data_IF_821409426835
#
_entry.id   IF_821409426835
#
_cell.length_a   1.000
_cell.length_b   1.000
_cell.length_c   1.000
_cell.angle_alpha   90.00
_cell.angle_beta   90.00
_cell.angle_gamma   90.00
#
_symmetry.space_group_name_H-M   'P 1'
#
loop_
_entity.id
_entity.type
_entity.pdbx_description
1 polymer ?
#
# COMPACT_ATOMS: atom_id res chain seq x y z
N UNK A 1 -9.13 -12.22 -2.10
CA UNK A 1 -9.23 -10.67 -2.52
C UNK A 1 -9.35 -10.21 -1.05
N UNK A 2 -7.95 -9.34 -0.57
CA UNK A 2 -7.97 -8.89 0.76
C UNK A 2 -8.83 -7.49 0.29
N UNK A 3 -10.20 -7.60 0.78
CA UNK A 3 -11.01 -6.70 0.33
C UNK A 3 -10.94 -6.04 1.63
N UNK A 4 -11.41 -4.02 1.91
CA UNK A 4 -11.40 -3.93 3.08
C UNK A 4 -12.28 -4.85 4.42
N UNK A 5 -13.17 -5.32 3.59
CA UNK A 5 -13.86 -6.27 4.59
C UNK A 5 -13.29 -7.34 5.25
N UNK A 6 -12.15 -8.28 4.59
CA UNK A 6 -11.14 -8.77 5.20
C UNK A 6 -10.83 -8.23 6.48
N UNK A 7 -10.25 -6.99 6.54
CA UNK A 7 -9.68 -6.31 7.51
C UNK A 7 -10.67 -5.94 8.76
N UNK A 8 -11.86 -5.10 8.19
CA UNK A 8 -12.95 -5.23 9.37
C UNK A 8 -13.14 -6.11 9.64
N UNK A 9 -13.63 -7.42 9.37
CA UNK A 9 -13.76 -8.84 9.64
C UNK A 9 -12.86 -9.30 10.26
N UNK A 10 -11.52 -9.01 9.88
CA UNK A 10 -10.19 -9.28 11.14
C UNK A 10 -10.68 -8.58 12.20
N UNK A 11 -10.34 -7.35 12.49
CA UNK A 11 -10.50 -6.67 13.41
C UNK A 11 -11.55 -6.35 14.56
N UNK A 12 -13.21 -6.80 13.90
CA UNK A 12 -14.38 -7.23 14.69
C UNK A 12 -14.13 -8.70 15.03
N UNK A 13 -13.25 -9.33 15.06
CA UNK A 13 -12.95 -10.73 16.12
C UNK A 13 -11.60 -10.71 17.16
N UNK A 14 -10.60 -9.53 16.46
CA UNK A 14 -9.79 -9.84 17.29
C UNK A 14 -9.54 -8.62 18.03
N UNK A 15 -10.55 -7.26 18.13
CA UNK A 15 -10.54 -6.54 18.96
C UNK A 15 -11.71 -5.95 19.34
N UNK A 16 -11.66 -4.93 20.66
CA UNK A 16 -13.00 -4.35 20.86
C UNK A 16 -13.11 -2.84 20.56
N UNK A 17 -13.79 -2.65 19.54
CA UNK A 17 -13.43 -1.30 18.99
C UNK A 17 -14.75 -0.94 18.41
N UNK A 18 -14.72 0.66 18.34
CA UNK A 18 -16.11 1.28 17.54
C UNK A 18 -15.88 1.16 16.25
N UNK A 19 -15.91 0.58 15.10
CA UNK A 19 -15.76 0.12 14.10
C UNK A 19 -17.47 1.29 13.00
N UNK A 20 -16.93 2.23 12.32
CA UNK A 20 -18.38 3.07 11.28
C UNK A 20 -17.69 2.66 10.09
N UNK A 21 -18.83 2.33 9.18
CA UNK A 21 -18.06 2.10 7.88
C UNK A 21 -19.31 2.92 7.03
N UNK A 22 -18.85 3.91 5.97
CA UNK A 22 -19.64 4.58 5.01
C UNK A 22 -19.29 3.67 3.58
N UNK A 23 -20.42 3.12 2.54
CA UNK A 23 -20.02 2.59 1.93
C UNK A 23 -21.24 2.88 0.89
N UNK A 24 -20.79 2.50 -0.87
CA UNK A 24 -21.99 2.55 -1.78
C UNK A 24 -22.01 1.58 -2.75
N UNK A 25 -22.73 -0.03 -2.80
CA UNK A 25 -23.88 -0.11 -1.90
C UNK A 25 -22.68 -0.76 -0.47
N UNK A 26 -23.66 -1.10 0.50
CA UNK A 26 -23.07 -1.94 1.50
C UNK A 26 -23.13 -3.52 0.76
N UNK A 27 -21.60 -4.17 0.28
CA UNK A 27 -21.69 -5.24 -0.11
C UNK A 27 -21.62 -6.15 0.78
N UNK A 28 -21.26 -5.97 2.43
CA UNK A 28 -21.30 -7.57 3.11
C UNK A 28 -21.58 -6.81 4.43
N UNK A 29 -22.74 -7.37 5.21
CA UNK A 29 -23.48 -7.28 6.09
C UNK A 29 -22.33 -7.38 7.72
N UNK A 30 -21.61 -6.66 8.56
CA UNK A 30 -21.05 -7.61 9.21
C UNK A 30 -21.35 -7.54 10.58
N UNK A 31 -21.63 -8.35 11.15
CA UNK A 31 -22.43 -9.17 12.44
C UNK A 31 -21.42 -8.20 13.68
N UNK A 32 -21.98 -7.69 14.78
CA UNK A 32 -21.37 -7.93 15.93
C UNK A 32 -20.33 -8.61 16.61
N UNK A 33 -19.24 -8.76 16.82
CA UNK A 33 -18.27 -9.83 17.54
C UNK A 33 -17.69 -9.01 18.46
N UNK A 34 -16.33 -8.85 18.63
CA UNK A 34 -15.77 -8.11 19.45
C UNK A 34 -15.99 -6.70 19.22
N UNK A 35 -16.29 -6.48 18.13
CA UNK A 35 -16.42 -4.96 18.07
C UNK A 35 -17.81 -4.49 17.92
N UNK A 36 -18.17 -3.76 18.01
CA UNK A 36 -19.48 -2.66 17.43
C UNK A 36 -19.09 -2.01 15.84
N UNK A 37 -20.06 -2.79 14.95
CA UNK A 37 -20.09 -2.44 13.81
C UNK A 37 -21.07 -1.72 13.15
N UNK A 38 -20.80 -0.49 13.10
CA UNK A 38 -22.25 0.70 12.43
C UNK A 38 -21.56 1.11 10.94
N UNK A 39 -22.91 0.07 9.93
CA UNK A 39 -22.55 0.51 8.86
C UNK A 39 -24.08 1.20 8.16
N UNK A 40 -23.11 2.34 7.41
CA UNK A 40 -24.24 3.49 6.30
C UNK A 40 -23.51 3.35 4.74
N UNK A 41 -24.70 3.30 4.55
CA UNK A 41 -25.26 3.16 2.94
C UNK A 41 -25.87 4.02 2.55
N UNK A 42 -24.95 4.87 1.11
CA UNK A 42 -25.26 6.24 0.60
C UNK A 42 -26.60 5.55 0.22
N UNK A 43 -27.23 6.68 -0.17
CA UNK A 43 -28.81 6.27 -0.60
C UNK A 43 -29.58 6.38 -0.01
N UNK A 44 -29.17 5.34 0.98
CA UNK A 44 -30.21 4.74 2.23
C UNK A 44 -30.28 5.42 3.37
N UNK A 45 -28.74 5.21 4.19
CA UNK A 45 -28.85 5.93 5.20
C UNK A 45 -27.99 7.40 5.60
N UNK A 46 -27.49 7.52 4.32
CA UNK A 46 -26.89 9.00 3.64
C UNK A 46 -26.88 9.68 2.77
N UNK A 47 -26.53 10.77 2.23
CA UNK A 47 -26.94 11.57 1.05
C UNK A 47 -25.50 11.75 0.28
N UNK A 48 -24.52 11.42 1.25
CA UNK A 48 -22.86 11.64 0.71
C UNK A 48 -22.29 10.87 1.71
N UNK A 49 -20.62 10.79 1.15
CA UNK A 49 -19.66 10.46 2.00
C UNK A 49 -18.93 11.36 2.89
N UNK A 50 -18.80 12.71 2.32
CA UNK A 50 -18.61 13.47 3.22
C UNK A 50 -19.48 14.12 4.21
N UNK A 51 -20.80 13.85 4.16
CA UNK A 51 -21.73 14.39 5.26
C UNK A 51 -21.99 12.96 6.18
N UNK A 52 -21.80 11.51 5.43
CA UNK A 52 -21.78 10.25 6.55
C UNK A 52 -20.36 10.05 7.41
N UNK A 53 -19.38 10.72 6.82
CA UNK A 53 -18.15 10.36 7.33
C UNK A 53 -17.94 11.82 8.84
N UNK A 54 -18.87 12.93 8.18
CA UNK A 54 -18.79 14.15 9.27
C UNK A 54 -19.43 13.93 10.46
N UNK A 55 -20.81 12.82 10.56
CA UNK A 55 -21.23 12.56 11.32
C UNK A 55 -20.88 11.65 12.12
N UNK A 56 -20.35 10.74 11.27
CA UNK A 56 -19.83 9.59 11.98
C UNK A 56 -18.52 9.92 13.06
N UNK A 57 -17.44 10.78 12.98
CA UNK A 57 -16.91 11.61 13.77
C UNK A 57 -17.14 12.20 15.06
N UNK A 58 -18.73 12.29 15.52
CA UNK A 58 -19.25 12.64 16.56
C UNK A 58 -19.46 11.84 17.11
N UNK A 59 -19.62 10.23 16.70
CA UNK A 59 -20.30 8.94 17.08
C UNK A 59 -18.93 8.36 18.01
N UNK A 60 -18.00 8.58 18.50
CA UNK A 60 -16.79 8.36 19.29
C UNK A 60 -16.03 6.83 18.01
N UNK A 61 -16.24 6.94 17.24
CA UNK A 61 -15.25 5.76 16.64
C UNK A 61 -13.98 5.61 16.66
N UNK A 62 -13.56 4.17 16.45
CA UNK A 62 -12.21 4.14 16.65
C UNK A 62 -11.67 3.90 14.93
N UNK A 63 -12.32 3.36 14.62
CA UNK A 63 -12.13 3.38 13.01
C UNK A 63 -13.57 3.32 12.36
N UNK A 64 -12.70 3.94 11.13
CA UNK A 64 -13.42 4.64 10.28
C UNK A 64 -13.40 3.39 8.69
N UNK A 65 -14.42 3.16 8.25
CA UNK A 65 -14.16 2.75 6.50
C UNK A 65 -14.54 3.89 6.01
N UNK A 66 -13.65 4.17 4.85
CA UNK A 66 -14.76 5.28 3.76
C UNK A 66 -14.68 4.03 2.55
N UNK A 67 -15.48 3.50 1.72
CA UNK A 67 -15.32 2.76 0.84
C UNK A 67 -15.05 3.26 -0.41
N UNK A 68 -14.98 4.80 -0.59
CA UNK A 68 -13.72 5.05 -1.43
C UNK A 68 -13.56 6.63 -1.33
N UNK A 69 -12.87 6.74 -1.93
CA UNK A 69 -12.51 8.73 -1.83
C UNK A 69 -12.84 9.45 -3.28
N UNK A 70 -13.88 9.44 -3.51
CA UNK A 70 -14.15 10.17 -4.99
C UNK A 70 -13.75 11.57 -5.37
N UNK A 71 -13.77 12.39 -4.29
CA UNK A 71 -13.84 13.69 -4.13
C UNK A 71 -13.20 14.26 -2.83
N UNK A 72 -12.55 15.60 -3.52
CA UNK A 72 -11.64 16.35 -2.23
C UNK A 72 -12.37 16.73 -0.68
N UNK A 73 -13.66 16.96 -0.87
CA UNK A 73 -14.04 17.04 0.74
C UNK A 73 -13.96 15.70 1.30
N UNK A 74 -14.33 14.71 0.99
CA UNK A 74 -14.03 13.54 1.17
C UNK A 74 -12.58 12.70 1.85
N UNK A 75 -11.83 13.35 1.12
CA UNK A 75 -10.29 13.42 1.32
C UNK A 75 -9.91 14.46 2.36
N UNK A 76 -10.57 15.06 2.83
CA UNK A 76 -9.69 16.41 3.58
C UNK A 76 -10.03 16.09 4.73
N UNK A 77 -11.66 15.58 4.97
CA UNK A 77 -12.31 15.12 5.99
C UNK A 77 -11.67 13.82 6.71
N UNK A 78 -11.54 12.86 6.09
CA UNK A 78 -10.90 11.32 6.03
C UNK A 78 -9.55 11.70 6.47
N UNK A 79 -8.34 13.14 6.10
CA UNK A 79 -7.08 13.11 6.60
C UNK A 79 -7.08 13.60 7.68
N UNK A 80 -8.50 14.51 8.09
CA UNK A 80 -8.60 14.78 8.86
C UNK A 80 -8.64 14.18 10.49
N UNK A 81 -9.59 12.99 10.07
CA UNK A 81 -10.12 12.21 11.16
C UNK A 81 -8.99 11.24 11.38
N UNK A 82 -7.81 11.03 10.65
CA UNK A 82 -6.26 10.78 10.41
C UNK A 82 -5.58 11.37 11.34
N UNK A 83 -5.68 12.43 11.22
CA UNK A 83 -4.66 13.30 12.48
C UNK A 83 -5.23 13.27 13.92
N UNK A 84 -6.23 13.05 13.68
CA UNK A 84 -7.50 13.41 15.27
C UNK A 84 -7.25 11.82 16.01
N UNK A 85 -6.08 11.21 15.34
CA UNK A 85 -5.91 9.72 15.92
C UNK A 85 -7.08 8.63 15.69
N UNK A 86 -8.37 8.72 14.59
CA UNK A 86 -8.63 7.34 14.18
C UNK A 86 -8.16 6.61 13.05
N UNK A 87 -7.93 5.39 12.78
CA UNK A 87 -7.87 4.56 12.50
C UNK A 87 -8.80 4.77 11.17
N UNK A 88 -7.93 5.34 10.05
CA UNK A 88 -8.67 5.28 8.44
C UNK A 88 -8.56 4.00 7.98
N UNK A 89 -9.63 3.39 6.85
CA UNK A 89 -9.44 2.78 5.63
C UNK A 89 -10.07 3.22 4.58
N UNK A 90 -9.97 3.28 4.03
CA UNK A 90 -10.35 3.90 2.11
C UNK A 90 -9.82 2.99 1.08
N UNK A 91 -10.74 2.75 -0.40
CA UNK A 91 -9.99 2.65 -1.39
C UNK A 91 -10.00 3.69 -2.30
N UNK A 92 -9.07 3.25 -3.08
CA UNK A 92 -9.05 3.91 -4.06
C UNK A 92 -8.61 3.12 -5.87
N UNK A 93 -9.14 3.48 -7.09
CA UNK A 93 -8.95 3.15 -8.14
C UNK A 93 -7.59 3.38 -8.99
N UNK A 94 -6.31 2.85 -8.52
CA UNK A 94 -5.11 3.23 -8.75
C UNK A 94 -4.29 2.12 -9.30
N UNK A 95 -3.13 2.11 -9.83
CA UNK A 95 -2.49 1.04 -10.53
C UNK A 95 -1.69 0.77 -9.25
N UNK A 96 -1.09 1.72 -8.27
CA UNK A 96 0.15 1.53 -7.07
C UNK A 96 -0.23 2.71 -6.80
N UNK A 97 0.52 2.49 -5.79
CA UNK A 97 1.19 3.11 -4.71
C UNK A 97 1.44 4.56 -4.51
N UNK A 98 2.10 4.90 -5.25
CA UNK A 98 2.92 6.14 -6.57
C UNK A 98 1.28 7.05 -6.80
N UNK A 99 1.03 6.46 -7.31
CA UNK A 99 -0.55 6.88 -8.38
C UNK A 99 -1.26 7.31 -7.16
N UNK A 100 -1.23 6.48 -6.40
CA UNK A 100 -2.44 6.52 -4.91
C UNK A 100 -2.24 8.09 -4.47
N UNK A 101 -0.70 8.35 -4.54
CA UNK A 101 -0.45 9.40 -3.77
C UNK A 101 -0.50 10.76 -4.14
N UNK A 102 -0.16 10.95 -5.91
CA UNK A 102 -0.14 11.28 -6.84
C UNK A 102 -1.60 12.17 -6.91
N UNK A 103 -2.53 11.04 -6.74
CA UNK A 103 -4.14 11.09 -6.84
C UNK A 103 -4.72 11.53 -5.81
N UNK A 104 -4.46 11.54 -4.50
CA UNK A 104 -4.87 12.20 -3.51
C UNK A 104 -4.11 14.04 -3.99
N UNK A 105 -2.92 13.76 -4.00
CA UNK A 105 -2.58 15.39 -3.63
C UNK A 105 -3.30 16.25 -4.99
N UNK A 106 -3.47 15.62 -5.77
CA UNK A 106 -3.59 16.21 -7.33
C UNK A 106 -5.16 16.13 -7.46
N UNK A 107 -5.73 16.23 -6.59
CA UNK A 107 -6.78 16.48 -6.33
C UNK A 107 -7.35 17.75 -5.85
N UNK A 108 -6.78 18.20 -5.15
CA UNK A 108 -6.01 19.89 -4.51
C UNK A 108 -5.85 20.59 -4.88
N UNK A 109 -6.16 22.23 -5.16
CA UNK A 109 -5.14 23.24 -5.59
C UNK A 109 -4.10 23.44 -5.46
N UNK A 110 -2.84 23.76 -6.08
CA UNK A 110 -1.75 23.84 -6.26
C UNK A 110 -1.18 24.60 -4.83
N UNK A 111 -1.70 25.43 -4.22
CA UNK A 111 -1.55 26.10 -2.85
C UNK A 111 -2.00 25.25 -1.74
N UNK A 112 -2.87 24.11 -2.06
CA UNK A 112 -2.91 23.45 -1.18
C UNK A 112 -2.12 22.24 -0.72
N UNK A 113 -1.55 21.65 -2.16
CA UNK A 113 -1.17 20.15 -2.40
C UNK A 113 0.25 20.58 -1.12
N UNK A 114 1.01 21.37 -0.99
CA UNK A 114 1.96 20.64 0.28
C UNK A 114 1.03 21.02 1.28
N UNK A 115 0.41 21.54 1.60
CA UNK A 115 -0.08 20.88 3.04
C UNK A 115 -0.98 19.49 3.00
N UNK A 116 -1.57 18.94 1.91
CA UNK A 116 -1.91 18.17 1.97
C UNK A 116 -0.98 17.00 1.88
N UNK A 117 0.15 17.25 1.06
CA UNK A 117 1.14 16.49 1.01
C UNK A 117 1.68 16.08 2.61
N UNK A 118 2.06 17.11 3.24
CA UNK A 118 2.58 17.06 4.72
C UNK A 118 1.45 16.02 5.50
N UNK A 119 0.20 16.68 5.50
CA UNK A 119 -0.81 15.90 6.14
C UNK A 119 -0.77 14.26 6.01
N UNK A 120 -0.58 14.26 4.65
CA UNK A 120 -0.99 12.69 4.42
C UNK A 120 0.47 11.79 4.49
N UNK A 121 1.68 12.24 4.26
CA UNK A 121 2.62 11.74 4.86
C UNK A 121 2.88 11.43 6.56
N UNK A 122 2.12 12.18 7.48
CA UNK A 122 1.99 12.20 8.66
C UNK A 122 0.99 11.52 9.54
N UNK A 123 -0.12 10.95 8.49
CA UNK A 123 -0.88 9.98 8.50
C UNK A 123 -1.09 8.56 7.98
N UNK A 124 -0.37 8.55 6.82
CA UNK A 124 -0.09 7.04 5.98
C UNK A 124 0.44 6.17 6.88
N UNK A 125 -0.02 5.03 6.98
CA UNK A 125 0.22 3.89 7.34
C UNK A 125 0.32 2.71 6.83
N UNK A 126 -0.14 2.79 5.26
CA UNK A 126 0.17 1.72 4.31
C UNK A 126 -0.71 1.43 3.28
N UNK A 127 -0.50 1.88 1.95
CA UNK A 127 -1.31 1.11 0.71
C UNK A 127 -0.63 -0.14 0.26
N UNK A 128 -1.84 -0.63 -0.24
CA UNK A 128 -1.85 -2.16 -0.62
C UNK A 128 -2.94 -2.12 -2.12
N UNK A 129 -1.82 -2.18 -3.19
CA UNK A 129 -1.99 -2.55 -4.01
C UNK A 129 -2.05 -3.73 -4.81
N UNK A 130 -3.58 -3.85 -5.61
CA UNK A 130 -3.36 -5.29 -6.46
C UNK A 130 -3.46 -5.38 -7.72
N UNK A 131 -3.19 -6.41 -8.32
CA UNK A 131 -3.04 -6.71 -9.84
C UNK A 131 -3.12 -8.27 -9.49
N UNK A 132 -4.54 -8.39 -10.54
CA UNK A 132 -5.54 -9.68 -10.70
C UNK A 132 -4.66 -10.63 -11.74
N UNK A 133 -3.70 -11.36 -11.85
CA UNK A 133 -2.54 -12.23 -12.69
C UNK A 133 -3.38 -13.50 -13.14
N UNK A 134 -3.67 -14.16 -14.32
CA UNK A 134 -3.23 -15.41 -14.69
C UNK A 134 -2.63 -16.41 -14.50
N UNK A 135 -3.05 -17.68 -13.90
CA UNK A 135 -2.14 -18.62 -13.14
C UNK A 135 -1.91 -19.31 -14.27
N UNK A 136 -0.89 -20.02 -14.30
CA UNK A 136 -0.46 -21.28 -15.22
C UNK A 136 -2.00 -22.84 -15.73
N UNK A 137 -2.48 -22.35 -14.41
CA UNK A 137 -3.84 -23.49 -14.17
C UNK A 137 -5.05 -22.41 -14.19
N UNK A 138 -6.14 -22.84 -14.49
CA UNK A 138 -7.54 -22.28 -14.98
C UNK A 138 -7.44 -21.44 -13.27
N UNK A 139 -7.74 -20.01 -13.38
CA UNK A 139 -8.10 -19.09 -12.71
C UNK A 139 -6.79 -18.07 -12.71
N UNK A 140 -7.06 -16.91 -11.42
CA UNK A 140 -6.46 -15.89 -11.56
C UNK A 140 -5.52 -15.68 -10.07
N UNK A 141 -4.89 -15.38 -9.60
CA UNK A 141 -4.20 -14.81 -8.60
C UNK A 141 -3.90 -13.47 -8.13
N UNK A 142 -3.53 -13.00 -7.30
CA UNK A 142 -3.34 -11.72 -6.66
C UNK A 142 -1.63 -11.43 -6.74
N UNK A 143 -1.35 -10.47 -7.75
CA UNK A 143 0.25 -9.75 -7.62
C UNK A 143 -0.12 -8.10 -6.61
N UNK A 144 0.81 -8.45 -5.17
CA UNK A 144 0.10 -7.46 -4.83
C UNK A 144 1.81 -6.48 -4.28
N UNK A 145 1.23 -5.31 -4.43
CA UNK A 145 2.27 -4.28 -3.93
C UNK A 145 2.00 -3.52 -2.45
N UNK A 146 3.00 -3.35 -1.76
CA UNK A 146 3.04 -3.47 -0.54
C UNK A 146 3.82 -2.08 0.05
N UNK A 147 2.91 -0.79 -0.08
CA UNK A 147 3.79 0.44 0.93
C UNK A 147 3.31 0.14 2.26
N UNK A 148 4.39 0.62 3.75
CA UNK A 148 4.51 0.90 4.75
C UNK A 148 5.18 1.98 5.16
N UNK A 149 4.56 2.89 6.02
CA UNK A 149 5.08 4.07 6.16
C UNK A 149 6.50 3.80 7.07
N UNK A 150 7.33 4.06 6.68
CA UNK A 150 9.04 4.29 7.12
C UNK A 150 9.17 5.60 7.35
N UNK A 151 10.17 6.00 7.76
CA UNK A 151 10.87 7.41 7.89
C UNK A 151 11.53 7.74 6.34
N UNK A 152 12.03 6.98 5.28
CA UNK A 152 12.12 7.12 4.19
C UNK A 152 11.23 7.48 3.65
N UNK A 153 9.94 6.56 3.36
CA UNK A 153 8.55 7.00 2.67
C UNK A 153 8.11 8.33 2.80
N UNK A 154 7.82 8.35 4.39
CA UNK A 154 7.44 10.08 4.73
C UNK A 154 8.16 11.24 4.32
N UNK A 155 9.65 10.65 4.20
CA UNK A 155 10.61 12.23 3.64
C UNK A 155 10.50 12.49 2.25
N UNK A 156 10.06 11.07 1.41
CA UNK A 156 10.25 11.14 0.31
C UNK A 156 8.60 11.79 -0.30
N UNK A 157 7.28 11.35 0.32
CA UNK A 157 6.21 11.92 0.34
C UNK A 157 6.38 13.83 0.21
N UNK A 158 6.75 13.80 1.37
CA UNK A 158 6.96 15.38 2.55
C UNK A 158 7.63 16.46 0.92
N UNK A 159 8.63 15.69 0.50
CA UNK A 159 10.06 16.02 -0.81
C UNK A 159 9.13 16.21 -1.97
N UNK A 160 8.06 15.57 -2.21
CA UNK A 160 7.17 15.48 -3.72
C UNK A 160 8.35 14.68 -4.68
N UNK A 161 9.06 13.38 -4.36
CA UNK A 161 9.90 12.68 -4.51
C UNK A 161 9.44 11.29 -5.16
N UNK A 162 8.35 11.23 -5.59
CA UNK A 162 7.34 10.22 -5.20
C UNK A 162 7.52 8.99 -6.07
N UNK A 163 8.37 9.43 -7.02
CA UNK A 163 9.13 8.97 -8.23
C UNK A 163 10.37 7.75 -7.52
N UNK A 164 10.64 8.28 -6.41
CA UNK A 164 11.31 7.37 -5.53
C UNK A 164 11.05 6.14 -4.51
N UNK A 165 9.38 5.95 -4.44
CA UNK A 165 8.91 5.17 -3.66
C UNK A 165 9.16 3.95 -3.92
N UNK A 166 8.98 3.16 -5.49
CA UNK A 166 9.43 2.01 -5.96
C UNK A 166 10.83 1.34 -5.51
N UNK A 167 11.60 2.36 -5.31
CA UNK A 167 13.26 2.01 -5.07
C UNK A 167 13.05 1.56 -3.11
N UNK A 168 12.60 2.46 -2.82
CA UNK A 168 12.42 2.39 -1.37
C UNK A 168 11.51 1.23 -0.62
N UNK A 169 10.53 0.74 -1.92
CA UNK A 169 9.96 -0.62 -1.24
C UNK A 169 10.92 -1.43 -2.03
N UNK A 170 10.95 -1.57 -2.81
CA UNK A 170 12.20 -2.57 -3.24
C UNK A 170 13.95 -3.30 -1.84
N UNK A 171 13.80 -1.88 -1.81
CA UNK A 171 15.19 -2.28 -0.91
C UNK A 171 14.37 -2.54 0.96
N UNK A 172 13.32 -2.49 1.14
CA UNK A 172 12.89 -2.61 2.27
C UNK A 172 12.28 -3.35 2.78
N UNK A 173 12.48 -4.56 1.66
CA UNK A 173 11.64 -6.04 1.72
C UNK A 173 11.60 -6.52 2.67
N UNK A 174 12.52 -6.99 3.51
CA UNK A 174 13.94 -7.76 3.97
C UNK A 174 13.54 -7.10 5.51
N UNK A 175 13.37 -5.72 5.63
CA UNK A 175 13.30 -5.16 7.22
C UNK A 175 12.09 -4.61 7.06
N UNK A 176 11.11 -4.19 6.07
CA UNK A 176 10.04 -3.64 6.91
C UNK A 176 8.64 -4.33 6.21
N UNK A 177 9.18 -5.16 5.33
CA UNK A 177 7.98 -6.19 4.71
C UNK A 177 7.13 -5.44 3.46
N UNK A 178 8.14 -4.49 3.08
CA UNK A 178 7.17 -3.50 2.03
C UNK A 178 7.71 -4.46 0.26
N UNK A 179 6.96 -4.24 -0.12
CA UNK A 179 7.03 -4.96 -1.58
C UNK A 179 6.54 -4.33 -2.84
N UNK A 180 7.39 -4.72 -4.15
CA UNK A 180 6.88 -4.04 -5.25
C UNK A 180 5.98 -5.00 -6.22
N UNK A 181 5.60 -4.79 -6.80
CA UNK A 181 4.89 -5.89 -7.78
C UNK A 181 5.40 -6.47 -8.54
N UNK A 182 6.49 -6.15 -8.96
CA UNK A 182 7.73 -6.98 -10.14
C UNK A 182 8.33 -7.85 -8.64
N UNK A 183 8.71 -7.70 -7.68
CA UNK A 183 9.47 -8.52 -6.71
C UNK A 183 8.01 -9.77 -6.36
N UNK A 184 6.49 -9.22 -6.08
CA UNK A 184 5.19 -10.21 -6.15
C UNK A 184 5.12 -11.14 -7.29
N UNK A 185 5.30 -10.90 -8.39
CA UNK A 185 5.85 -11.25 -9.57
C UNK A 185 6.73 -12.41 -9.42
N UNK A 186 7.82 -12.44 -9.37
CA UNK A 186 8.77 -13.04 -9.54
C UNK A 186 8.61 -13.94 -7.89
N UNK A 187 8.39 -13.99 -6.92
CA UNK A 187 7.95 -14.92 -5.83
C UNK A 187 7.25 -15.65 -6.61
N UNK A 188 5.96 -14.92 -7.41
CA UNK A 188 4.76 -16.17 -7.88
C UNK A 188 5.44 -17.03 -9.18
N UNK A 189 6.27 -16.55 -10.00
CA UNK A 189 7.07 -17.53 -10.64
C UNK A 189 7.87 -18.24 -9.92
N UNK A 190 8.70 -18.40 -9.08
CA UNK A 190 9.45 -19.01 -8.52
C UNK A 190 8.53 -19.83 -7.81
N UNK A 191 7.35 -19.92 -7.01
CA UNK A 191 6.23 -20.57 -6.31
C UNK A 191 5.59 -21.38 -7.55
N UNK A 192 5.93 -21.37 -9.16
CA UNK A 192 4.94 -21.81 -10.17
C UNK A 192 3.95 -21.36 -10.24
N UNK A 193 3.20 -20.75 -9.96
CA UNK A 193 1.90 -20.06 -9.66
C UNK A 193 1.07 -19.71 -11.04
N UNK A 194 1.94 -18.50 -11.51
CA UNK A 194 2.43 -18.07 -12.95
C UNK A 194 3.27 -18.22 -13.74
N UNK A 195 3.52 -18.27 -15.40
CA UNK A 195 4.83 -18.49 -16.18
C UNK A 195 5.80 -17.03 -16.26
N UNK A 196 6.80 -17.34 -16.77
CA UNK A 196 7.87 -16.05 -16.79
C UNK A 196 7.39 -14.86 -18.01
N UNK A 197 6.46 -15.13 -19.10
CA UNK A 197 6.14 -14.45 -19.69
C UNK A 197 4.91 -13.46 -19.04
N UNK A 198 3.81 -14.26 -18.49
CA UNK A 198 2.73 -13.75 -17.69
C UNK A 198 3.28 -12.63 -16.91
N UNK A 199 4.63 -12.98 -16.16
CA UNK A 199 5.19 -11.83 -15.00
C UNK A 199 5.57 -10.84 -15.93
N UNK A 200 6.39 -11.23 -17.03
CA UNK A 200 6.63 -10.17 -17.74
C UNK A 200 5.67 -9.15 -18.26
N UNK A 201 4.58 -10.03 -19.00
CA UNK A 201 3.27 -8.83 -19.34
C UNK A 201 2.76 -7.79 -18.20
N UNK A 202 2.89 -8.52 -16.79
CA UNK A 202 2.26 -7.61 -16.02
C UNK A 202 3.05 -6.53 -15.43
N UNK A 203 4.36 -7.15 -14.90
CA UNK A 203 5.46 -6.63 -14.65
C UNK A 203 5.35 -4.47 -15.08
N UNK A 204 6.43 -4.02 -13.91
CA UNK A 204 6.17 -2.78 -13.72
C UNK A 204 7.63 -2.24 -14.63
N UNK A 205 8.58 -3.12 -14.39
CA UNK A 205 9.60 -2.72 -15.36
C UNK A 205 10.25 -4.41 -15.61
N UNK A 206 9.81 -5.16 -16.79
CA UNK A 206 10.09 -6.09 -17.55
C UNK A 206 11.65 -6.15 -17.94
N UNK A 207 12.02 -5.72 -17.85
CA UNK A 207 13.60 -6.18 -18.34
C UNK A 207 14.39 -5.99 -17.48
N UNK A 208 13.95 -5.39 -16.21
CA UNK A 208 14.75 -5.56 -14.86
C UNK A 208 14.44 -6.68 -14.19
N UNK A 209 12.64 -7.14 -14.21
CA UNK A 209 12.30 -8.41 -13.96
C UNK A 209 12.94 -9.29 -14.36
N UNK A 210 13.71 -9.63 -15.84
CA UNK A 210 13.90 -10.37 -16.36
C UNK A 210 15.30 -10.81 -16.22
N UNK A 211 16.43 -9.78 -16.20
CA UNK A 211 17.43 -10.20 -15.52
C UNK A 211 17.39 -10.76 -13.76
N UNK A 212 16.49 -10.12 -13.31
CA UNK A 212 16.23 -10.83 -11.67
C UNK A 212 15.89 -12.78 -11.65
N UNK A 213 14.85 -12.70 -12.73
CA UNK A 213 14.71 -14.11 -13.45
C UNK A 213 15.94 -14.88 -13.43
N UNK A 214 16.77 -14.24 -14.29
CA UNK A 214 17.98 -14.87 -15.03
C UNK A 214 18.83 -15.08 -14.02
N UNK A 215 18.68 -14.71 -13.20
CA UNK A 215 20.02 -15.16 -12.17
C UNK A 215 21.08 -13.78 -12.18
N UNK A 216 20.88 -13.17 -12.76
CA UNK A 216 22.71 -11.94 -12.90
C UNK A 216 22.03 -10.80 -11.73
N UNK A 217 21.00 -10.64 -10.95
CA UNK A 217 21.29 -10.25 -9.80
C UNK A 217 21.90 -10.26 -8.92
N UNK A 218 22.21 -11.81 -8.55
CA UNK A 218 22.98 -12.70 -7.45
C UNK A 218 24.30 -12.30 -7.47
N UNK A 219 24.81 -12.18 -8.52
CA UNK A 219 26.62 -11.82 -8.96
C UNK A 219 26.87 -10.58 -7.99
N UNK A 220 26.49 -9.65 -8.00
CA UNK A 220 26.81 -8.23 -7.48
C UNK A 220 27.04 -8.35 -6.08
N UNK A 221 26.05 -9.44 -5.45
CA UNK A 221 26.63 -9.10 -3.71
C UNK A 221 27.56 -10.05 -3.01
N UNK A 222 28.25 -10.72 -3.79
CA UNK A 222 28.89 -11.99 -3.11
C UNK A 222 30.59 -11.61 -3.44
N UNK A 223 30.81 -10.26 -3.98
CA UNK A 223 32.37 -10.16 -4.07
C UNK A 223 32.77 -8.84 -3.06
N UNK A 224 31.87 -8.61 -1.86
CA UNK A 224 32.65 -7.70 -1.13
C UNK A 224 33.26 -8.61 0.23
N UNK A 225 32.96 -9.78 -0.02
CA UNK A 225 33.68 -10.74 1.05
C UNK A 225 35.08 -11.47 1.07
N UNK A 226 35.28 -11.04 -0.44
CA UNK A 226 36.98 -11.77 -0.59
C UNK A 226 37.78 -10.38 -1.00
N UNK A 227 37.79 -9.37 -0.53
CA UNK A 227 38.71 -8.27 -0.84
C UNK A 227 39.83 -8.15 0.85
N UNK A 228 39.76 -9.21 1.66
CA UNK A 228 40.57 -9.75 2.49
C UNK A 228 41.29 -10.58 2.91
N UNK A 229 42.10 -11.09 1.84
CA UNK A 229 43.45 -12.28 2.17
C UNK A 229 44.40 -11.90 0.75
N UNK A 230 44.50 -10.98 0.57
CA UNK A 230 45.99 -10.51 -0.55
C UNK A 230 46.93 -9.10 -0.16
N UNK A 231 47.00 -8.66 1.34
CA UNK A 231 47.92 -8.52 1.91
C UNK A 231 49.35 -8.89 2.63
N UNK A 232 50.01 -9.82 1.86
CA UNK A 232 51.26 -10.27 2.22
C UNK A 232 51.85 -10.93 1.09
N UNK A 233 52.67 -10.23 0.15
CA UNK A 233 53.55 -10.05 -0.56
C UNK A 233 54.20 -8.89 -1.06
N UNK A 234 54.91 -8.50 -0.02
CA UNK A 234 56.04 -7.62 -0.88
C UNK A 234 57.06 -7.70 0.55
N UNK A 235 57.96 -8.27 0.47
CA UNK A 235 58.98 -8.37 1.10
C UNK A 235 60.13 -7.82 0.15
N UNK A 236 60.70 -6.59 0.35
CA UNK A 236 61.87 -6.33 -0.17
C UNK A 236 63.01 -6.64 0.44
N UNK A 237 63.79 -7.20 -0.06
CA UNK A 237 65.33 -7.79 -0.04
C UNK A 237 66.38 -6.45 -0.18
N UNK A 238 67.52 -6.17 0.07
CA UNK A 238 68.32 -5.16 0.40
C UNK A 238 68.82 -5.54 -1.18
#
# INVERSE_FOLDING_TARGET
>A
MHSPRYNIDKLNKETKKHIITVEDPIEFVHKDRGCLVNQRGIGQDAHSFSGALRAALREDPDIILVGEMRDLETIDIALHAANTGHLVFSTLHTLDAKETIDRIVGMFGKEEQNRIRMSLASVLEGIISQRLIPMKKKGRIVAVEILKKTARVEQLIMENRDHEIPDALFEGKEIYGTQTFDQSLLDLVKAGKITEEVALEYATNPSDLKLKMEGVGKGAIVNEGERQSNEDIFEFKE
#
